data_IF_809391459124
#
_entry.id   IF_809391459124
#
_cell.length_a   1.000
_cell.length_b   1.000
_cell.length_c   1.000
_cell.angle_alpha   90.00
_cell.angle_beta   90.00
_cell.angle_gamma   90.00
#
_symmetry.space_group_name_H-M   'P 1'
#
loop_
_entity.id
_entity.type
_entity.pdbx_description
1 polymer ?
#
# COMPACT_ATOMS: atom_id res chain seq x y z
N UNK A 1 -6.15 22.85 8.13
CA UNK A 1 -4.78 22.34 7.93
C UNK A 1 -4.55 22.29 6.54
N UNK A 2 -5.25 22.25 5.62
CA UNK A 2 -4.97 21.84 4.05
C UNK A 2 -4.33 23.02 3.37
N UNK A 3 -4.66 24.22 3.41
CA UNK A 3 -3.50 25.32 3.17
C UNK A 3 -2.37 25.73 3.20
N UNK A 4 -1.55 24.87 3.92
CA UNK A 4 -0.09 24.60 4.49
C UNK A 4 0.22 23.84 3.53
N UNK A 5 0.17 22.77 3.15
CA UNK A 5 0.36 21.52 2.20
C UNK A 5 1.08 21.87 1.12
N UNK A 6 0.59 23.00 0.13
CA UNK A 6 1.76 23.21 -1.11
C UNK A 6 2.26 24.18 -0.82
N UNK A 7 2.42 25.01 0.69
CA UNK A 7 4.01 25.47 0.96
C UNK A 7 5.12 24.46 1.29
N UNK A 8 4.36 23.21 2.12
CA UNK A 8 5.99 22.05 2.12
C UNK A 8 6.19 21.31 1.17
N UNK A 9 5.09 21.14 -0.22
CA UNK A 9 5.57 20.65 -1.44
C UNK A 9 6.92 21.97 -2.03
N UNK A 10 6.93 22.78 -1.80
CA UNK A 10 7.60 23.80 -2.58
C UNK A 10 9.11 23.89 -1.59
N UNK A 11 9.02 23.45 0.39
CA UNK A 11 9.95 23.84 0.95
C UNK A 11 10.83 22.22 0.40
N UNK A 12 9.78 21.11 0.21
CA UNK A 12 10.49 20.15 0.51
C UNK A 12 11.75 20.39 -0.71
N UNK A 13 11.55 20.32 -2.20
CA UNK A 13 12.88 20.77 -3.24
C UNK A 13 13.70 21.53 -2.87
N UNK A 14 13.53 22.53 -2.41
CA UNK A 14 14.61 23.93 -1.83
C UNK A 14 15.30 23.06 -0.67
N UNK A 15 14.85 23.11 0.21
CA UNK A 15 15.49 22.01 1.27
C UNK A 15 16.67 20.81 0.78
N UNK A 16 16.13 20.06 -0.30
CA UNK A 16 16.74 19.67 -1.01
C UNK A 16 18.04 19.89 -1.79
N UNK A 17 17.57 21.61 -2.76
CA UNK A 17 18.50 21.97 -3.22
C UNK A 17 19.93 22.36 -2.49
N UNK A 18 19.15 23.09 -1.03
CA UNK A 18 20.11 23.66 -0.17
C UNK A 18 21.37 22.57 0.34
N UNK A 19 20.65 21.08 0.51
CA UNK A 19 21.09 19.99 0.89
C UNK A 19 22.58 19.19 -0.03
N UNK A 20 21.89 19.39 -1.30
CA UNK A 20 22.71 19.37 -2.80
C UNK A 20 24.02 20.24 -2.56
N UNK A 21 23.52 21.28 -2.27
CA UNK A 21 25.02 22.23 -2.50
C UNK A 21 26.07 22.45 -1.08
N UNK A 22 25.11 21.64 0.34
CA UNK A 22 26.30 21.39 0.93
C UNK A 22 26.87 20.72 1.04
N UNK A 23 26.39 19.60 0.81
CA UNK A 23 26.90 17.98 0.18
C UNK A 23 27.82 18.29 -0.94
N UNK A 24 27.72 19.03 -1.93
CA UNK A 24 28.29 19.41 -3.34
C UNK A 24 30.21 20.54 -2.90
N UNK A 25 29.88 21.23 -2.17
CA UNK A 25 31.01 21.86 -1.18
C UNK A 25 31.79 20.91 0.00
N UNK A 26 31.21 19.87 0.59
CA UNK A 26 32.04 19.19 1.31
C UNK A 26 32.58 17.83 1.06
N UNK A 27 32.25 17.16 -0.44
CA UNK A 27 32.87 16.31 -0.82
C UNK A 27 33.27 16.61 -2.58
N UNK A 28 32.69 17.58 -3.15
CA UNK A 28 32.72 17.93 -4.62
C UNK A 28 31.49 17.60 -5.48
N UNK A 29 31.45 17.81 -6.72
CA UNK A 29 30.15 17.42 -7.33
C UNK A 29 30.22 16.52 -8.42
N UNK A 30 31.49 15.99 -9.01
CA UNK A 30 31.65 14.46 -9.15
C UNK A 30 31.23 13.34 -7.93
N UNK A 31 31.78 13.49 -7.19
CA UNK A 31 30.80 12.43 -6.47
C UNK A 31 29.83 12.46 -5.66
N UNK A 32 29.46 13.84 -5.53
CA UNK A 32 27.76 14.48 -4.90
C UNK A 32 27.27 13.32 -6.22
N UNK A 33 27.60 13.75 -7.91
CA UNK A 33 26.73 13.43 -9.06
C UNK A 33 26.62 11.87 -9.10
N UNK A 34 27.71 10.86 -8.52
CA UNK A 34 27.78 9.33 -8.44
C UNK A 34 26.84 8.83 -7.30
N UNK A 35 26.77 9.59 -6.24
CA UNK A 35 25.76 9.10 -5.32
C UNK A 35 24.38 9.33 -5.47
N UNK A 36 23.83 10.64 -6.30
CA UNK A 36 22.98 10.73 -6.79
C UNK A 36 22.26 9.86 -7.95
N UNK A 37 23.11 9.46 -8.91
CA UNK A 37 23.20 8.07 -9.72
C UNK A 37 22.96 7.00 -9.32
N UNK A 38 24.01 6.35 -8.02
CA UNK A 38 23.90 5.39 -7.65
C UNK A 38 22.44 4.96 -6.80
N UNK A 39 22.03 6.08 -6.23
CA UNK A 39 20.70 6.04 -5.72
C UNK A 39 19.83 6.11 -6.66
N UNK A 40 19.36 6.45 -7.80
CA UNK A 40 18.59 6.57 -8.90
C UNK A 40 18.50 4.59 -9.01
N UNK A 41 19.77 4.54 -9.53
CA UNK A 41 19.97 3.36 -10.33
C UNK A 41 19.53 1.91 -8.70
N UNK A 42 19.76 2.38 -7.66
CA UNK A 42 19.49 1.60 -6.56
C UNK A 42 17.81 1.20 -6.52
N UNK A 43 16.81 2.64 -6.53
CA UNK A 43 15.47 2.84 -6.69
C UNK A 43 15.03 1.89 -8.03
N UNK A 44 15.39 2.15 -8.79
CA UNK A 44 14.91 1.18 -9.99
C UNK A 44 15.11 -0.08 -10.10
N UNK A 45 16.56 -0.36 -9.33
CA UNK A 45 16.38 -2.17 -9.12
C UNK A 45 15.20 -2.39 -8.23
N UNK A 46 15.15 -1.69 -7.00
CA UNK A 46 14.29 -1.97 -6.03
C UNK A 46 12.74 -2.18 -6.57
N UNK A 47 12.35 -1.28 -7.60
CA UNK A 47 11.09 -1.00 -8.48
C UNK A 47 10.68 -2.24 -9.09
N UNK A 48 11.93 -2.60 -9.82
CA UNK A 48 12.06 -3.94 -10.72
C UNK A 48 11.61 -5.55 -10.23
N UNK A 49 12.47 -5.78 -8.69
CA UNK A 49 12.46 -6.71 -7.90
C UNK A 49 10.75 -6.29 -7.41
N UNK A 50 10.56 -5.70 -6.57
CA UNK A 50 9.12 -5.30 -6.16
C UNK A 50 7.88 -5.68 -7.35
N UNK A 51 7.64 -4.97 -8.28
CA UNK A 51 7.08 -5.06 -9.70
C UNK A 51 6.68 -6.51 -9.51
N UNK A 52 7.93 -7.08 -10.05
CA UNK A 52 7.99 -8.91 -10.64
C UNK A 52 7.29 -9.51 -9.43
N UNK A 53 8.29 -9.12 -7.93
CA UNK A 53 7.31 -10.01 -6.43
C UNK A 53 5.95 -10.14 -6.59
N UNK A 54 5.52 -8.53 -6.56
CA UNK A 54 3.75 -8.15 -5.96
C UNK A 54 2.96 -9.32 -6.93
N UNK A 55 2.84 -9.22 -7.99
CA UNK A 55 2.26 -9.68 -9.44
C UNK A 55 2.20 -11.68 -9.11
N UNK A 56 3.48 -11.87 -8.53
CA UNK A 56 3.34 -13.47 -8.50
C UNK A 56 2.57 -13.78 -7.35
N UNK A 57 3.08 -12.78 -6.10
CA UNK A 57 2.07 -12.93 -4.70
C UNK A 57 0.77 -12.65 -5.01
N UNK A 58 0.34 -11.64 -5.93
CA UNK A 58 -1.16 -11.76 -6.03
C UNK A 58 -1.85 -12.68 -6.37
N UNK A 59 -1.04 -13.28 -7.55
CA UNK A 59 -1.53 -14.96 -8.29
C UNK A 59 -1.90 -16.09 -7.60
N UNK A 60 -0.64 -16.00 -6.68
CA UNK A 60 -0.52 -17.68 -5.58
C UNK A 60 -1.84 -17.31 -4.89
N UNK A 61 -1.90 -16.15 -3.74
CA UNK A 61 -2.73 -15.46 -2.81
C UNK A 61 -4.35 -15.39 -3.31
N UNK A 62 -4.81 -15.17 -4.43
CA UNK A 62 -5.89 -15.35 -5.25
C UNK A 62 -6.36 -16.09 -5.27
N UNK A 63 -5.58 -17.74 -5.73
CA UNK A 63 -5.87 -18.80 -5.59
C UNK A 63 -5.54 -19.64 -3.88
N UNK A 64 -5.54 -18.85 -3.21
CA UNK A 64 -5.24 -19.35 -1.22
C UNK A 64 -6.68 -18.78 -1.01
N UNK A 65 -7.67 -17.59 -1.35
CA UNK A 65 -8.74 -16.82 -0.90
C UNK A 65 -7.86 -16.43 0.20
N UNK A 66 -7.03 -16.28 0.80
CA UNK A 66 -6.42 -15.37 2.13
C UNK A 66 -5.88 -13.49 1.78
N UNK A 67 -6.40 -12.75 2.21
CA UNK A 67 -5.70 -11.55 1.97
C UNK A 67 -4.47 -11.23 2.13
N UNK A 68 -3.55 -10.66 1.56
CA UNK A 68 -2.09 -10.68 2.80
C UNK A 68 -2.04 -9.34 2.87
N UNK A 69 -2.80 -8.62 4.11
CA UNK A 69 -2.74 -7.39 4.15
C UNK A 69 -1.24 -6.70 4.77
N UNK A 70 -0.55 -7.49 5.67
CA UNK A 70 1.01 -7.13 5.90
C UNK A 70 1.89 -7.24 4.38
N UNK A 71 1.63 -8.35 3.79
CA UNK A 71 2.43 -8.70 2.80
C UNK A 71 2.66 -6.90 1.50
N UNK A 72 0.91 -6.76 1.12
CA UNK A 72 0.87 -5.71 0.02
C UNK A 72 1.37 -4.23 0.99
N UNK A 73 0.99 -3.87 2.50
CA UNK A 73 1.33 -2.86 2.92
C UNK A 73 3.20 -2.66 2.39
N UNK A 74 3.70 -4.11 3.10
CA UNK A 74 5.29 -3.97 2.98
C UNK A 74 5.31 -3.68 1.80
N UNK A 75 4.86 -4.42 0.66
CA UNK A 75 5.83 -4.33 -0.81
C UNK A 75 4.93 -2.66 -1.29
N UNK A 76 4.33 -1.98 -0.97
CA UNK A 76 3.55 -0.53 -0.91
C UNK A 76 4.80 0.34 -0.23
N UNK A 77 5.09 0.21 0.74
CA UNK A 77 6.60 1.16 1.69
C UNK A 77 7.61 0.93 0.96
N UNK A 78 7.98 -0.19 0.07
CA UNK A 78 9.08 -0.44 -0.47
C UNK A 78 9.46 0.13 -1.76
N UNK A 79 7.46 0.28 -2.72
CA UNK A 79 7.57 0.74 -3.90
C UNK A 79 7.82 2.66 -3.31
N UNK A 80 7.43 2.97 -2.52
CA UNK A 80 7.29 4.40 -2.06
C UNK A 80 9.13 4.21 -1.74
N UNK A 81 9.60 3.91 -1.01
CA UNK A 81 10.77 4.11 -0.99
C UNK A 81 11.88 3.84 -1.85
N UNK A 82 11.22 2.93 -2.86
CA UNK A 82 12.29 3.07 -4.48
C UNK A 82 11.93 4.14 -5.10
N UNK A 83 10.75 5.10 -5.35
CA UNK A 83 9.87 5.99 -5.57
C UNK A 83 10.62 7.34 -5.60
N UNK A 84 10.79 7.65 -3.80
CA UNK A 84 11.75 8.19 -3.30
C UNK A 84 13.35 8.51 -3.71
N UNK A 85 13.92 7.47 -3.87
CA UNK A 85 15.63 6.96 -4.39
C UNK A 85 15.73 7.66 -5.57
N UNK A 86 14.56 6.98 -6.59
CA UNK A 86 14.57 7.50 -7.62
C UNK A 86 14.41 9.10 -7.87
N UNK A 87 13.64 10.06 -7.21
CA UNK A 87 13.65 11.19 -7.15
C UNK A 87 15.07 11.74 -6.64
N UNK A 88 16.06 12.19 -7.12
CA UNK A 88 16.96 12.68 -6.44
C UNK A 88 16.57 13.75 -5.40
N UNK A 89 17.39 13.32 -4.25
CA UNK A 89 17.33 14.17 -3.18
C UNK A 89 17.60 13.65 -1.72
N UNK A 90 18.58 14.34 -0.91
CA UNK A 90 19.65 13.67 0.09
C UNK A 90 18.35 13.51 1.22
N UNK A 91 17.71 14.40 1.08
CA UNK A 91 16.62 14.18 2.13
C UNK A 91 15.39 12.95 1.85
N UNK A 92 15.05 13.11 0.61
CA UNK A 92 14.20 11.92 0.29
C UNK A 92 14.72 10.54 0.32
N UNK A 93 16.13 10.50 0.09
CA UNK A 93 17.39 9.34 0.15
C UNK A 93 16.83 8.68 1.76
N UNK A 94 17.65 9.73 2.45
CA UNK A 94 17.35 9.04 3.63
C UNK A 94 15.69 8.40 4.48
N UNK A 95 14.95 9.27 4.26
CA UNK A 95 13.70 8.70 4.09
C UNK A 95 13.61 7.32 3.64
N UNK A 96 14.22 7.26 2.14
CA UNK A 96 13.82 6.07 1.46
C UNK A 96 14.47 5.11 1.81
N UNK A 97 15.83 5.41 2.26
CA UNK A 97 16.42 3.91 2.83
C UNK A 97 16.04 3.62 4.37
N UNK A 98 15.43 4.71 4.97
CA UNK A 98 14.96 4.35 6.78
C UNK A 98 13.45 3.70 6.13
N UNK A 99 12.80 3.94 5.52
CA UNK A 99 11.54 2.88 5.01
C UNK A 99 11.77 1.54 4.37
N UNK A 100 13.17 1.50 3.95
CA UNK A 100 13.89 0.16 3.88
C UNK A 100 13.77 -1.02 4.78
N UNK A 101 14.37 -0.35 6.15
CA UNK A 101 14.39 -0.99 7.28
C UNK A 101 13.14 -1.45 7.72
N UNK A 102 13.20 -3.16 8.04
CA UNK A 102 12.19 -3.72 8.41
C UNK A 102 11.15 -3.33 9.82
N UNK A 103 12.32 -2.49 10.37
CA UNK A 103 11.30 -2.30 11.62
C UNK A 103 11.06 -0.94 11.62
N UNK A 104 11.47 0.14 11.01
CA UNK A 104 10.60 1.72 10.25
C UNK A 104 9.11 0.77 9.86
N UNK A 105 9.29 -0.24 8.71
CA UNK A 105 8.01 -0.45 8.31
C UNK A 105 6.85 -1.16 9.34
N UNK A 106 7.61 -2.10 10.27
CA UNK A 106 6.79 -2.96 11.34
C UNK A 106 6.29 -1.73 12.26
N UNK A 107 7.17 -0.69 12.61
CA UNK A 107 6.72 0.47 13.33
C UNK A 107 5.17 1.52 12.70
N UNK A 108 5.27 1.37 11.49
CA UNK A 108 4.58 2.18 10.52
C UNK A 108 3.02 1.30 10.72
N UNK A 109 3.40 0.03 10.33
CA UNK A 109 2.26 -1.26 10.15
C UNK A 109 1.48 -1.11 11.71
N UNK A 110 2.21 -1.41 12.82
CA UNK A 110 1.54 -1.06 14.11
C UNK A 110 0.87 0.13 14.03
N UNK A 111 1.28 1.01 13.80
CA UNK A 111 0.89 2.28 14.17
C UNK A 111 -0.79 2.28 13.29
N UNK A 112 -0.98 2.13 11.96
CA UNK A 112 -2.06 2.39 10.93
C UNK A 112 -2.75 1.94 11.52
N UNK A 113 -2.37 -0.12 11.78
CA UNK A 113 -3.35 -0.99 12.07
C UNK A 113 -3.98 -0.76 13.05
N UNK A 114 -3.67 0.19 14.25
CA UNK A 114 -4.59 0.44 15.29
C UNK A 114 -5.76 0.97 15.11
N UNK A 115 -5.60 2.36 14.07
CA UNK A 115 -6.79 2.73 13.05
C UNK A 115 -7.41 2.00 12.21
N UNK A 116 -7.53 1.11 11.78
CA UNK A 116 -8.33 0.08 10.94
C UNK A 116 -8.58 -0.79 11.20
N UNK A 117 -10.26 -0.07 11.54
CA UNK A 117 -10.96 -1.65 11.56
C UNK A 117 -11.25 -2.64 10.77
N UNK A 118 -10.55 -3.69 10.98
CA UNK A 118 -10.93 -4.66 9.87
C UNK A 118 -12.29 -5.25 10.11
N UNK A 119 -12.92 -4.69 8.83
CA UNK A 119 -14.04 -5.34 8.17
C UNK A 119 -14.06 -6.57 7.56
N UNK A 120 -14.44 -7.98 8.89
CA UNK A 120 -14.30 -9.09 8.86
C UNK A 120 -15.34 -9.60 7.85
N UNK A 121 -14.92 -9.62 6.52
CA UNK A 121 -15.46 -9.92 5.40
C UNK A 121 -15.90 -11.46 5.79
N UNK A 122 -15.32 -12.33 6.34
CA UNK A 122 -15.28 -13.32 7.58
C UNK A 122 -16.66 -14.28 8.11
N UNK A 123 -17.52 -12.34 8.81
CA UNK A 123 -18.28 -13.08 9.21
C UNK A 123 -19.73 -13.52 8.56
N UNK A 124 -19.66 -13.45 6.60
CA UNK A 124 -20.45 -13.79 5.82
C UNK A 124 -20.35 -15.13 5.93
N UNK A 125 -19.34 -15.81 6.12
CA UNK A 125 -18.79 -17.44 6.13
C UNK A 125 -18.87 -18.18 7.44
N UNK A 126 -18.90 -17.50 8.47
CA UNK A 126 -18.90 -17.77 9.98
C UNK A 126 -20.92 -18.04 10.07
N UNK A 127 -21.66 -17.46 9.83
CA UNK A 127 -22.96 -17.87 9.63
C UNK A 127 -23.14 -18.71 8.69
N UNK A 128 -22.68 -19.21 7.91
CA UNK A 128 -22.70 -20.14 6.86
C UNK A 128 -22.44 -21.86 7.31
N UNK A 129 -21.47 -21.59 8.26
CA UNK A 129 -21.45 -22.96 9.24
C UNK A 129 -21.72 -23.49 9.85
N UNK A 130 -22.46 -22.89 10.78
CA UNK A 130 -22.76 -22.67 12.51
C UNK A 130 -24.56 -22.75 12.45
N UNK A 131 -25.29 -23.19 11.17
CA UNK A 131 -26.68 -23.10 10.98
C UNK A 131 -27.01 -24.07 10.43
N UNK A 132 -26.36 -25.84 10.66
CA UNK A 132 -27.14 -26.38 10.11
C UNK A 132 -28.34 -27.27 11.44
N UNK A 133 -28.68 -26.20 11.68
CA UNK A 133 -30.17 -26.50 12.03
C UNK A 133 -31.24 -24.98 12.18
N UNK A 134 -31.98 -24.62 11.84
CA UNK A 134 -33.26 -23.72 11.95
C UNK A 134 -33.79 -23.08 10.51
N UNK A 135 -35.14 -23.30 10.23
CA UNK A 135 -36.26 -22.59 9.08
C UNK A 135 -35.56 -22.23 7.78
N UNK A 136 -35.64 -23.25 6.97
CA UNK A 136 -35.91 -22.66 5.33
C UNK A 136 -36.56 -21.19 5.58
N UNK A 137 -36.24 -20.04 4.60
CA UNK A 137 -36.95 -19.05 4.24
C UNK A 137 -37.92 -19.48 4.14
N UNK A 138 -39.23 -18.81 4.08
CA UNK A 138 -40.14 -18.68 3.40
C UNK A 138 -40.26 -18.06 2.03
N UNK A 139 -39.46 -18.60 0.95
CA UNK A 139 -39.76 -18.47 -0.08
C UNK A 139 -41.19 -18.66 -0.44
N UNK A 140 -41.86 -17.61 -0.54
CA UNK A 140 -43.01 -17.66 -1.39
C UNK A 140 -42.81 -17.84 -2.68
N UNK A 141 -42.72 -19.27 -3.17
CA UNK A 141 -42.83 -19.80 -4.09
C UNK A 141 -44.43 -19.58 -4.73
N UNK A 142 -44.89 -18.67 -5.31
CA UNK A 142 -46.14 -18.73 -6.45
C UNK A 142 -46.18 -19.62 -7.41
N UNK A 143 -46.89 -20.72 -6.68
CA UNK A 143 -47.37 -21.97 -7.54
C UNK A 143 -48.40 -21.19 -8.38
N UNK A 144 -48.21 -21.85 -9.58
CA UNK A 144 -48.92 -21.16 -11.01
C UNK A 144 -50.56 -21.32 -10.86
N UNK A 145 -50.93 -21.79 -9.69
CA UNK A 145 -52.46 -21.75 -9.34
C UNK A 145 -52.68 -20.67 -8.37
N UNK A 146 -52.38 -20.25 -8.14
CA UNK A 146 -52.49 -18.72 -7.23
C UNK A 146 -52.82 -17.84 -7.66
N UNK A 147 -52.84 -17.69 -8.75
CA UNK A 147 -53.07 -16.69 -9.77
C UNK A 147 -54.84 -16.78 -10.30
N UNK A 148 -55.76 -15.57 -9.13
CA UNK A 148 -56.66 -15.55 -9.38
C UNK A 148 -57.11 -14.08 -10.57
N UNK A 149 -57.45 -14.00 -11.99
CA UNK A 149 -57.95 -12.54 -12.34
C UNK A 149 -59.01 -12.25 -11.82
N UNK A 150 -58.66 -11.03 -10.88
CA UNK A 150 -60.01 -9.71 -10.51
C UNK A 150 -60.54 -9.66 -11.45
N UNK A 151 -61.11 -9.94 -12.42
CA UNK A 151 -62.29 -9.36 -13.39
C UNK A 151 -63.92 -9.85 -12.69
N UNK A 152 -64.36 -8.89 -11.52
CA UNK A 152 -65.93 -9.05 -11.51
C UNK A 152 -66.04 -7.03 -12.31
#
# INVERSE_FOLDING_TARGET
>A
MIRLLPLGFLLLPLVEIALFIIVGRAIGLFPTLALVIGAALLGVVLLRQQGLGVLSRMRSNLGAGTLPGRELFDAMLIGLAALFLVLPGFLSDIVALLLLVPGVRGWIFSSLARRVTVVDTGAYRRYSAEDGRLQRPTTIDLDNDDWRDGRQ
#
